data_IF_877613335086
#
_entry.id   IF_877613335086
#
_cell.length_a   1.000
_cell.length_b   1.000
_cell.length_c   1.000
_cell.angle_alpha   90.00
_cell.angle_beta   90.00
_cell.angle_gamma   90.00
#
_symmetry.space_group_name_H-M   'P 1'
#
loop_
_entity.id
_entity.type
_entity.pdbx_description
1 polymer ?
#
# COMPACT_ATOMS: atom_id res chain seq x y z
N UNK A 1 -1.79 39.96 4.89
CA UNK A 1 -1.77 39.49 3.27
C UNK A 1 -1.61 38.06 3.16
N UNK A 2 -2.42 37.24 2.28
CA UNK A 2 -2.34 36.14 2.09
C UNK A 2 -1.41 35.60 1.42
N UNK A 3 -0.32 34.66 1.80
CA UNK A 3 0.81 34.21 1.48
C UNK A 3 0.46 33.35 0.15
N UNK A 4 0.41 33.23 -0.78
CA UNK A 4 -0.20 32.57 -1.96
C UNK A 4 1.08 31.65 -2.23
N UNK A 5 2.27 31.41 -2.35
CA UNK A 5 3.07 30.60 -2.17
C UNK A 5 3.03 29.36 -1.53
N UNK A 6 2.53 29.60 -0.48
CA UNK A 6 2.06 28.47 0.44
C UNK A 6 1.17 27.78 0.47
N UNK A 7 -0.01 28.22 -1.03
CA UNK A 7 -1.25 27.49 -0.78
C UNK A 7 -0.74 26.18 -1.58
N UNK A 8 -1.71 25.11 -0.96
CA UNK A 8 -1.55 23.55 -1.66
C UNK A 8 -2.99 23.01 -1.31
N UNK A 9 -3.57 22.40 -2.50
CA UNK A 9 -4.53 21.93 -2.85
C UNK A 9 -4.60 20.61 -3.93
N UNK A 10 -4.31 19.43 -3.82
CA UNK A 10 -4.36 19.13 -5.04
C UNK A 10 -6.15 17.76 -5.12
N UNK A 11 -6.40 18.18 -6.01
CA UNK A 11 -7.59 17.24 -6.40
C UNK A 11 -7.53 15.81 -6.85
N UNK A 12 -8.15 15.30 -5.84
CA UNK A 12 -8.05 13.41 -6.52
C UNK A 12 -7.57 12.86 -5.62
N UNK A 13 -6.95 13.38 -4.70
CA UNK A 13 -5.39 13.44 -3.75
C UNK A 13 -6.02 12.94 -2.37
N UNK A 14 -4.82 13.04 -1.20
CA UNK A 14 -4.90 12.63 -0.09
C UNK A 14 -5.82 14.42 0.48
N UNK A 15 -5.68 15.35 -0.52
CA UNK A 15 -6.17 16.47 -0.06
C UNK A 15 -8.14 16.90 -0.85
N UNK A 16 -8.38 15.31 -1.63
CA UNK A 16 -9.78 15.67 -2.22
C UNK A 16 -10.29 14.19 -1.93
N UNK A 17 -10.95 13.82 -1.27
CA UNK A 17 -11.32 12.09 -1.28
C UNK A 17 -12.52 12.28 -0.33
N UNK A 18 -13.52 11.08 -1.32
CA UNK A 18 -14.62 10.55 -0.70
C UNK A 18 -14.15 9.54 0.34
N UNK A 19 -15.15 9.90 1.84
CA UNK A 19 -15.04 8.48 2.81
C UNK A 19 -16.47 7.65 2.66
N UNK A 20 -17.45 8.08 1.92
CA UNK A 20 -18.29 7.00 1.57
C UNK A 20 -19.22 8.12 0.40
N UNK A 21 -19.97 7.02 -0.41
CA UNK A 21 -20.59 7.94 -1.31
C UNK A 21 -20.87 8.86 -1.42
N UNK A 22 -21.64 9.70 -0.47
CA UNK A 22 -22.09 10.79 0.00
C UNK A 22 -21.15 11.83 1.42
N UNK A 23 -20.22 11.38 1.23
CA UNK A 23 -19.17 12.20 2.36
C UNK A 23 -17.44 12.17 1.74
N UNK A 24 -17.38 13.51 1.51
CA UNK A 24 -15.97 13.80 0.99
C UNK A 24 -15.37 14.88 2.31
N UNK A 25 -14.45 14.84 1.96
CA UNK A 25 -12.95 15.56 2.56
C UNK A 25 -12.57 16.36 1.64
N UNK A 26 -12.36 17.42 2.10
CA UNK A 26 -11.37 18.64 1.12
C UNK A 26 -10.39 19.25 1.90
N UNK A 27 -9.12 19.38 1.79
CA UNK A 27 -8.40 19.75 2.56
C UNK A 27 -7.36 20.66 2.01
N UNK A 28 -6.99 21.91 2.46
CA UNK A 28 -5.99 23.25 2.13
C UNK A 28 -5.24 23.21 2.94
N UNK A 29 -3.68 23.21 2.39
CA UNK A 29 -2.60 23.71 3.54
C UNK A 29 -2.52 24.80 2.74
N UNK A 30 -2.13 26.19 3.82
CA UNK A 30 -1.77 27.50 3.68
C UNK A 30 -0.50 27.74 4.87
N UNK A 31 0.47 29.13 4.78
CA UNK A 31 1.14 29.73 5.44
C UNK A 31 0.36 29.59 6.90
N UNK A 32 1.61 28.73 8.14
CA UNK A 32 1.20 29.01 9.22
C UNK A 32 0.83 30.29 9.84
N UNK A 33 -0.61 30.40 10.52
CA UNK A 33 -0.84 31.60 11.08
C UNK A 33 -1.32 32.41 10.23
N UNK A 34 -1.55 32.55 8.92
CA UNK A 34 -1.73 33.84 7.97
C UNK A 34 -3.31 33.40 7.26
N UNK A 35 -4.46 33.14 8.22
CA UNK A 35 -5.58 33.14 7.92
C UNK A 35 -6.37 32.84 9.00
N UNK A 36 -7.53 34.40 8.96
CA UNK A 36 -8.95 33.83 10.30
C UNK A 36 -9.52 33.41 9.73
N UNK A 37 -10.33 32.62 8.34
CA UNK A 37 -11.31 32.46 8.20
C UNK A 37 -10.77 31.22 6.97
N UNK A 38 -10.83 29.80 6.88
CA UNK A 38 -11.31 29.44 5.17
C UNK A 38 -12.24 28.58 5.39
N UNK A 39 -12.89 28.53 4.03
CA UNK A 39 -14.44 28.38 3.82
C UNK A 39 -14.45 27.41 2.70
N UNK A 40 -14.81 26.30 2.68
CA UNK A 40 -15.18 25.46 1.21
C UNK A 40 -16.68 25.52 0.88
N UNK A 41 -16.43 25.88 -0.17
CA UNK A 41 -17.64 26.05 -1.19
C UNK A 41 -18.00 25.45 -2.18
N UNK A 42 -19.63 24.45 -2.04
CA UNK A 42 -19.15 23.58 -3.13
C UNK A 42 -20.82 23.67 -3.82
N UNK A 43 -20.84 22.93 -4.79
CA UNK A 43 -22.04 22.60 -5.34
C UNK A 43 -21.98 21.46 -6.17
N UNK A 44 -23.13 21.48 -7.10
CA UNK A 44 -23.41 20.72 -8.14
C UNK A 44 -22.88 21.30 -9.59
N UNK A 45 -21.59 20.24 -9.45
CA UNK A 45 -21.08 20.05 -11.07
C UNK A 45 -21.70 20.40 -12.24
N UNK A 46 -23.15 19.26 -12.45
CA UNK A 46 -23.56 19.36 -13.59
C UNK A 46 -25.05 19.78 -13.41
N UNK A 47 -25.36 21.03 -12.37
CA UNK A 47 -26.78 21.78 -12.44
C UNK A 47 -26.95 22.42 -13.57
N UNK A 48 -27.85 22.47 -13.55
CA UNK A 48 -28.78 23.03 -15.00
C UNK A 48 -28.73 24.21 -14.92
N UNK A 49 -27.83 25.46 -16.48
CA UNK A 49 -28.07 26.69 -15.64
C UNK A 49 -26.73 27.53 -14.66
N UNK A 50 -26.13 28.59 -15.29
CA UNK A 50 -25.59 29.30 -14.28
C UNK A 50 -26.05 30.42 -13.67
N UNK A 51 -25.58 30.98 -12.67
CA UNK A 51 -24.53 30.51 -12.06
C UNK A 51 -24.79 29.27 -11.10
N UNK A 52 -23.69 28.30 -10.70
CA UNK A 52 -24.02 27.43 -9.84
C UNK A 52 -23.91 27.80 -8.72
N UNK A 53 -25.30 27.27 -7.60
CA UNK A 53 -25.35 27.13 -6.45
C UNK A 53 -24.37 26.61 -5.31
N UNK A 54 -24.11 27.36 -4.70
CA UNK A 54 -22.69 26.96 -3.87
C UNK A 54 -23.41 26.83 -2.10
N UNK A 55 -22.87 25.67 -1.40
CA UNK A 55 -23.22 25.96 0.03
C UNK A 55 -21.70 26.02 0.22
N UNK A 56 -21.95 26.96 1.87
CA UNK A 56 -20.59 26.94 2.28
C UNK A 56 -20.28 26.11 3.34
N UNK A 57 -19.03 25.74 3.82
CA UNK A 57 -18.30 24.71 5.10
C UNK A 57 -17.41 25.48 5.48
N UNK A 58 -17.12 25.72 6.66
CA UNK A 58 -16.54 26.47 7.59
C UNK A 58 -15.45 25.06 7.88
N UNK A 59 -14.28 25.75 7.24
CA UNK A 59 -13.20 24.51 7.22
C UNK A 59 -12.48 24.48 8.87
N UNK A 60 -12.02 23.36 9.22
CA UNK A 60 -11.78 23.10 10.91
C UNK A 60 -9.86 23.30 10.65
N UNK A 61 -9.02 23.70 11.45
CA UNK A 61 -7.76 23.78 10.96
C UNK A 61 -7.93 22.73 12.04
N UNK A 62 -7.13 21.51 11.51
CA UNK A 62 -6.61 19.92 11.90
C UNK A 62 -5.21 20.17 12.49
N UNK A 63 -4.18 20.46 11.98
CA UNK A 63 -2.58 20.26 11.98
C UNK A 63 -2.33 21.99 12.25
N UNK A 64 -1.23 21.89 12.44
CA UNK A 64 -0.15 23.13 12.75
C UNK A 64 1.40 22.15 12.27
N UNK A 65 2.12 22.18 11.23
CA UNK A 65 3.72 21.94 11.35
C UNK A 65 4.69 23.04 11.35
N UNK A 66 5.72 23.28 11.47
CA UNK A 66 6.94 24.29 11.44
C UNK A 66 6.53 25.65 10.37
N UNK A 67 5.85 25.00 9.60
CA UNK A 67 5.64 26.30 8.43
C UNK A 67 4.18 26.93 8.11
N UNK A 68 3.44 25.60 8.31
CA UNK A 68 2.29 25.14 7.25
C UNK A 68 1.05 25.05 8.45
N UNK A 69 -0.26 25.42 8.34
CA UNK A 69 -1.72 25.20 8.75
C UNK A 69 -2.52 24.52 7.92
N UNK A 70 -3.17 22.94 8.08
CA UNK A 70 -3.94 22.36 7.27
C UNK A 70 -5.43 22.49 8.01
N UNK A 71 -5.94 22.60 6.70
CA UNK A 71 -7.93 22.87 7.23
C UNK A 71 -8.33 22.08 6.06
N UNK A 72 -9.42 21.44 7.32
CA UNK A 72 -9.89 20.30 6.81
C UNK A 72 -11.80 20.96 6.73
N UNK A 73 -12.67 20.26 5.76
CA UNK A 73 -13.98 19.90 5.63
C UNK A 73 -14.48 19.00 5.23
N UNK A 74 -15.06 18.25 6.34
CA UNK A 74 -15.41 16.73 6.09
C UNK A 74 -17.46 17.13 5.93
N UNK A 75 -17.89 16.89 4.61
CA UNK A 75 -19.30 17.30 4.52
C UNK A 75 -19.98 16.26 3.88
N UNK A 76 -21.35 16.08 4.35
CA UNK A 76 -22.31 15.03 3.05
C UNK A 76 -22.67 16.19 1.90
N UNK A 77 -22.49 15.37 0.94
CA UNK A 77 -23.33 15.96 -0.37
C UNK A 77 -24.28 15.24 -0.68
N UNK A 78 -25.43 15.52 -1.64
CA UNK A 78 -26.12 14.85 -2.13
C UNK A 78 -26.02 14.52 -3.84
N UNK A 79 -24.72 15.37 -4.24
CA UNK A 79 -24.37 15.07 -5.90
C UNK A 79 -23.44 14.46 -5.64
N UNK A 80 -23.35 13.34 -6.48
CA UNK A 80 -21.93 12.45 -7.36
C UNK A 80 -20.97 13.24 -7.81
N UNK A 81 -20.73 14.63 -8.39
CA UNK A 81 -20.26 15.47 -9.09
C UNK A 81 -20.39 16.39 -8.39
N UNK A 82 -19.36 16.56 -7.73
CA UNK A 82 -18.99 18.52 -7.24
C UNK A 82 -17.96 19.08 -8.01
N UNK A 83 -18.28 20.33 -7.96
CA UNK A 83 -17.24 21.75 -8.42
C UNK A 83 -17.48 22.38 -6.48
N UNK A 84 -15.72 22.96 -6.51
CA UNK A 84 -15.69 23.72 -5.76
C UNK A 84 -14.38 24.36 -5.56
N UNK A 85 -14.55 25.62 -4.50
CA UNK A 85 -13.75 26.62 -4.38
C UNK A 85 -13.06 26.96 -2.87
N UNK A 86 -12.33 27.38 -2.68
CA UNK A 86 -12.02 28.23 -1.10
C UNK A 86 -12.08 29.58 -1.37
N UNK A 87 -12.73 30.11 -0.27
CA UNK A 87 -12.57 31.00 0.39
C UNK A 87 -11.68 31.47 1.54
N UNK A 88 -10.52 32.30 1.47
CA UNK A 88 -9.85 32.63 2.46
C UNK A 88 -9.73 33.83 2.53
N UNK A 89 -9.23 33.97 4.00
CA UNK A 89 -9.60 35.29 4.34
C UNK A 89 -8.43 35.66 5.97
N UNK A 90 -7.54 36.90 5.57
CA UNK A 90 -7.10 37.61 6.63
C UNK A 90 -7.71 38.02 7.18
N UNK A 91 -6.85 39.32 8.03
CA UNK A 91 -7.28 40.62 8.60
C UNK A 91 -7.72 41.85 7.87
N UNK A 92 -7.28 42.03 6.35
CA UNK A 92 -7.26 42.69 5.86
C UNK A 92 -7.61 42.56 4.49
N UNK A 93 -7.88 41.48 4.05
CA UNK A 93 -8.23 40.95 2.12
C UNK A 93 -8.95 39.53 2.85
N UNK A 94 -9.96 39.32 1.70
CA UNK A 94 -10.62 38.02 1.17
C UNK A 94 -9.93 37.67 -0.15
N UNK A 95 -9.74 36.42 0.08
CA UNK A 95 -9.50 36.02 -1.54
C UNK A 95 -9.99 34.58 -2.00
N UNK A 96 -10.62 34.17 -3.44
CA UNK A 96 -10.61 33.25 -3.96
C UNK A 96 -10.01 31.99 -4.36
N UNK A 97 -9.38 30.87 -4.07
CA UNK A 97 -8.60 29.97 -4.72
C UNK A 97 -9.57 28.68 -5.47
N UNK A 98 -9.00 28.67 -6.44
CA UNK A 98 -9.51 27.91 -7.63
C UNK A 98 -8.45 27.84 -8.63
N UNK A 99 -8.64 26.49 -9.18
CA UNK A 99 -7.90 26.17 -10.26
C UNK A 99 -5.74 26.63 -10.19
N UNK A 100 -6.09 26.61 -8.91
CA UNK A 100 -4.28 27.28 -8.43
C UNK A 100 -3.82 28.46 -8.56
N UNK A 101 -5.48 29.40 -8.63
CA UNK A 101 -4.83 30.46 -9.26
C UNK A 101 -5.63 31.26 -7.50
N UNK A 102 -4.97 32.26 -6.89
CA UNK A 102 -5.41 33.41 -6.06
C UNK A 102 -5.79 34.28 -6.27
N UNK A 103 -7.15 34.77 -6.33
CA UNK A 103 -7.65 35.56 -6.85
C UNK A 103 -8.68 36.25 -6.05
N UNK A 104 -9.00 37.75 -6.42
CA UNK A 104 -10.23 38.85 -5.44
C UNK A 104 -11.25 38.31 -5.63
N UNK A 105 -11.60 37.91 -7.22
CA UNK A 105 -12.80 37.42 -7.72
C UNK A 105 -13.29 35.94 -7.91
N UNK A 106 -14.39 36.15 -8.28
CA UNK A 106 -14.54 34.31 -8.63
C UNK A 106 -14.53 34.04 -10.17
N UNK A 107 -14.15 32.85 -10.73
CA UNK A 107 -14.32 32.84 -12.51
C UNK A 107 -15.65 33.10 -12.52
N UNK A 108 -16.02 33.80 -13.90
CA UNK A 108 -16.75 33.45 -14.79
C UNK A 108 -17.55 32.34 -15.14
N UNK A 109 -16.60 30.99 -15.65
CA UNK A 109 -16.33 29.92 -16.29
C UNK A 109 -16.59 28.61 -15.12
N UNK A 110 -17.34 27.81 -15.27
CA UNK A 110 -17.83 26.81 -14.46
C UNK A 110 -16.75 25.89 -14.66
N UNK A 111 -16.06 25.42 -15.36
CA UNK A 111 -15.04 24.95 -15.80
C UNK A 111 -13.77 25.50 -14.91
N UNK A 112 -13.32 26.33 -14.57
CA UNK A 112 -12.46 27.20 -13.71
C UNK A 112 -12.46 26.55 -11.89
N UNK A 113 -13.60 25.91 -11.67
CA UNK A 113 -13.45 25.75 -10.27
C UNK A 113 -13.24 24.36 -10.13
N UNK A 114 -12.57 24.18 -9.28
CA UNK A 114 -11.17 22.38 -8.68
C UNK A 114 -12.74 21.31 -9.00
N UNK A 115 -12.52 20.54 -9.19
CA UNK A 115 -13.69 19.35 -9.50
C UNK A 115 -13.11 18.13 -8.84
N UNK A 116 -14.52 17.34 -8.09
CA UNK A 116 -14.66 15.82 -8.24
C UNK A 116 -15.52 15.44 -8.84
N UNK A 117 -15.01 14.93 -9.61
CA UNK A 117 -15.99 14.60 -11.27
C UNK A 117 -16.88 13.26 -10.64
N UNK A 118 -16.80 12.36 -10.20
CA UNK A 118 -17.46 11.38 -10.01
C UNK A 118 -17.22 10.86 -8.72
N UNK A 119 -18.00 10.56 -7.63
CA UNK A 119 -17.88 10.09 -6.69
C UNK A 119 -18.08 7.98 -6.53
N UNK A 120 -17.39 7.72 -6.85
CA UNK A 120 -17.17 5.79 -7.14
C UNK A 120 -16.97 5.12 -5.92
N UNK A 121 -18.11 4.10 -5.56
CA UNK A 121 -18.07 3.75 -4.53
C UNK A 121 -17.01 2.66 -4.87
N UNK A 122 -16.20 2.55 -5.25
CA UNK A 122 -14.90 1.39 -6.10
C UNK A 122 -13.78 1.95 -5.65
N UNK A 123 -13.79 3.77 -5.77
CA UNK A 123 -12.65 4.30 -5.40
C UNK A 123 -12.61 4.60 -4.10
N UNK A 124 -13.92 4.55 -3.29
CA UNK A 124 -13.80 4.35 -1.32
C UNK A 124 -13.05 3.72 -1.05
N UNK A 125 -11.80 3.89 -0.24
CA UNK A 125 -11.04 2.81 0.50
C UNK A 125 -11.71 3.15 2.21
N UNK A 126 -12.04 1.88 2.17
CA UNK A 126 -12.57 1.60 3.71
C UNK A 126 -11.46 1.16 4.39
N UNK A 127 -10.68 1.79 5.56
CA UNK A 127 -9.44 1.78 6.45
C UNK A 127 -10.14 0.97 7.31
N UNK A 128 -9.54 -0.01 7.95
CA UNK A 128 -9.51 -0.64 9.06
C UNK A 128 -9.46 0.42 10.22
N UNK A 129 -10.20 0.54 11.56
CA UNK A 129 -10.17 1.33 12.27
C UNK A 129 -8.58 1.59 13.24
N UNK A 130 -7.89 0.35 13.21
CA UNK A 130 -6.77 0.01 14.15
C UNK A 130 -5.57 0.00 13.48
N UNK A 131 -5.96 0.72 11.57
CA UNK A 131 -4.46 0.83 10.81
C UNK A 131 -4.07 2.54 10.97
N UNK A 132 -5.07 3.02 11.52
CA UNK A 132 -4.57 4.62 11.20
C UNK A 132 -3.84 4.66 12.60
N UNK A 133 -4.05 3.92 13.87
CA UNK A 133 -3.04 4.13 14.51
C UNK A 133 -2.37 2.84 14.71
N UNK A 134 -1.95 2.29 13.97
CA UNK A 134 -0.64 0.88 13.52
C UNK A 134 0.51 2.08 14.03
N UNK A 135 1.47 1.30 14.72
CA UNK A 135 2.70 1.61 14.88
C UNK A 135 3.47 0.24 14.14
N UNK A 136 4.01 0.10 13.38
CA UNK A 136 4.60 -1.30 12.20
C UNK A 136 6.07 -1.54 12.68
N UNK A 137 5.75 -2.46 13.49
CA UNK A 137 7.40 -3.62 13.17
C UNK A 137 7.34 -4.61 12.24
N UNK A 138 8.59 -4.19 11.64
CA UNK A 138 8.78 -4.89 10.17
C UNK A 138 10.06 -5.72 10.29
N UNK A 139 9.18 -7.27 10.11
CA UNK A 139 10.09 -8.44 10.64
C UNK A 139 10.75 -9.06 9.04
N UNK A 140 12.17 -9.32 8.91
CA UNK A 140 12.56 -10.13 8.01
C UNK A 140 13.46 -11.37 8.76
N UNK A 141 11.88 -12.49 8.85
CA UNK A 141 11.98 -13.16 9.79
C UNK A 141 13.39 -14.47 9.93
N UNK A 142 14.20 -14.77 8.20
CA UNK A 142 15.47 -15.18 8.67
C UNK A 142 16.33 -14.28 9.45
N UNK A 143 16.64 -13.26 9.43
CA UNK A 143 17.37 -12.31 10.36
C UNK A 143 16.82 -11.97 11.69
N UNK A 144 15.73 -12.66 12.48
CA UNK A 144 14.93 -11.58 13.57
C UNK A 144 15.96 -12.60 14.71
N UNK A 145 15.24 -13.51 15.14
CA UNK A 145 15.10 -14.77 16.09
C UNK A 145 15.27 -16.32 15.41
N UNK A 146 16.28 -17.23 16.10
CA UNK A 146 15.76 -18.60 16.26
C UNK A 146 15.14 -19.35 17.02
N UNK A 147 14.88 -18.64 18.01
CA UNK A 147 14.34 -18.99 19.02
C UNK A 147 15.28 -20.50 19.66
N UNK A 148 14.43 -21.24 20.38
CA UNK A 148 14.89 -22.26 21.51
C UNK A 148 15.45 -23.84 20.29
N UNK A 149 15.03 -23.36 19.03
CA UNK A 149 15.02 -24.26 17.75
C UNK A 149 16.10 -24.63 17.27
N UNK A 150 16.72 -25.80 17.36
CA UNK A 150 17.43 -26.77 16.62
C UNK A 150 17.73 -26.10 14.91
N UNK A 151 18.39 -25.46 14.19
CA UNK A 151 18.59 -24.62 13.19
C UNK A 151 19.05 -26.17 12.65
N UNK A 152 17.73 -26.63 11.63
CA UNK A 152 17.95 -28.40 10.76
C UNK A 152 18.45 -27.48 9.72
N UNK A 153 19.83 -28.73 9.06
CA UNK A 153 20.63 -28.57 7.87
C UNK A 153 20.94 -27.34 7.67
N UNK A 154 21.45 -26.16 8.24
CA UNK A 154 22.54 -25.26 8.07
C UNK A 154 24.05 -25.94 8.65
N UNK A 155 24.55 -25.69 7.96
CA UNK A 155 26.46 -26.37 8.46
C UNK A 155 26.71 -25.00 9.25
N UNK A 156 27.35 -24.56 10.55
CA UNK A 156 27.59 -23.76 11.17
C UNK A 156 27.38 -22.62 11.83
N UNK A 157 27.41 -22.67 12.96
CA UNK A 157 27.05 -21.05 13.55
C UNK A 157 27.65 -20.44 12.42
N UNK A 158 27.04 -18.99 12.19
CA UNK A 158 28.22 -17.90 11.95
C UNK A 158 28.52 -16.97 13.00
N UNK A 159 29.54 -17.36 13.15
CA UNK A 159 31.02 -16.53 14.01
C UNK A 159 30.73 -15.10 13.36
N UNK A 160 29.73 -14.15 14.24
CA UNK A 160 29.70 -12.71 13.77
C UNK A 160 30.85 -12.25 13.68
N UNK A 161 32.30 -12.72 14.13
CA UNK A 161 33.95 -12.36 13.80
C UNK A 161 34.30 -11.83 12.15
N UNK A 162 33.40 -12.83 10.89
CA UNK A 162 34.04 -12.83 9.59
C UNK A 162 32.88 -12.31 8.72
N UNK A 163 32.31 -11.29 9.25
CA UNK A 163 31.36 -10.67 8.43
C UNK A 163 29.84 -11.11 8.14
N UNK A 164 28.34 -11.04 8.65
CA UNK A 164 27.68 -10.92 7.15
C UNK A 164 27.38 -10.65 6.32
N UNK A 165 27.63 -11.80 5.29
CA UNK A 165 27.60 -11.62 3.91
C UNK A 165 25.93 -11.61 3.42
N UNK A 166 25.59 -10.49 2.51
CA UNK A 166 24.02 -10.22 1.96
C UNK A 166 23.33 -11.04 1.81
N UNK A 167 24.04 -12.77 1.41
CA UNK A 167 23.22 -14.14 1.19
C UNK A 167 23.16 -14.97 2.27
N UNK A 168 23.61 -14.70 3.77
CA UNK A 168 23.56 -15.22 4.69
C UNK A 168 22.01 -16.10 4.99
N UNK A 169 22.32 -17.18 5.35
CA UNK A 169 20.86 -17.91 6.05
C UNK A 169 21.34 -17.34 7.94
N UNK A 170 20.42 -16.86 8.19
CA UNK A 170 20.83 -16.57 9.53
C UNK A 170 20.16 -17.35 10.57
N UNK A 171 18.98 -18.26 10.53
CA UNK A 171 17.86 -19.41 11.10
C UNK A 171 16.73 -18.61 11.52
N UNK A 172 16.62 -17.47 11.11
CA UNK A 172 15.17 -16.88 12.57
C UNK A 172 14.34 -17.73 11.81
N UNK A 173 13.12 -18.04 13.15
CA UNK A 173 11.90 -18.99 12.81
C UNK A 173 10.83 -18.25 13.46
N UNK A 174 9.87 -18.93 13.14
CA UNK A 174 8.47 -18.34 13.63
C UNK A 174 8.04 -18.36 15.08
N UNK A 175 8.98 -19.53 15.89
CA UNK A 175 8.81 -19.72 16.90
C UNK A 175 10.09 -18.73 17.74
N UNK A 176 11.21 -18.23 17.00
CA UNK A 176 11.84 -16.73 17.27
C UNK A 176 11.11 -15.84 17.62
N UNK A 177 10.62 -15.68 16.78
CA UNK A 177 9.22 -13.95 16.52
C UNK A 177 8.71 -14.43 17.67
N UNK A 178 7.81 -15.53 18.20
CA UNK A 178 6.83 -15.67 19.12
C UNK A 178 7.42 -15.82 20.33
N UNK A 179 8.44 -15.54 20.31
CA UNK A 179 9.06 -15.41 21.63
C UNK A 179 9.41 -14.26 22.00
N UNK A 180 9.85 -13.56 21.22
CA UNK A 180 9.97 -11.82 21.10
C UNK A 180 9.14 -11.14 21.20
N UNK A 181 7.84 -11.57 20.97
CA UNK A 181 6.24 -10.56 21.15
C UNK A 181 6.43 -9.71 22.12
N UNK A 182 6.65 -10.15 23.51
CA UNK A 182 6.47 -9.20 24.29
C UNK A 182 7.96 -7.91 24.80
N UNK A 183 8.83 -8.73 23.76
CA UNK A 183 9.71 -7.61 23.25
C UNK A 183 9.66 -6.39 22.13
N UNK A 184 8.72 -7.07 21.33
CA UNK A 184 8.17 -6.17 20.30
C UNK A 184 6.87 -4.91 20.87
N UNK A 185 5.89 -5.13 21.87
CA UNK A 185 5.14 -4.66 22.47
C UNK A 185 5.47 -3.45 23.66
N UNK A 186 6.59 -4.08 24.45
CA UNK A 186 7.38 -3.29 25.18
C UNK A 186 7.73 -1.85 24.54
N UNK A 187 8.27 -2.07 23.19
CA UNK A 187 9.00 -0.84 22.38
C UNK A 187 7.50 -0.25 22.08
N UNK A 188 6.32 -0.50 21.90
CA UNK A 188 5.34 0.03 21.65
C UNK A 188 4.69 -0.06 20.48
N UNK A 189 5.18 -1.14 19.78
CA UNK A 189 4.57 -1.76 18.25
C UNK A 189 3.32 -2.76 18.61
N UNK A 190 1.91 -2.41 18.15
CA UNK A 190 1.06 -2.39 18.14
C UNK A 190 0.59 -3.25 16.51
N UNK A 191 1.59 -3.69 15.51
CA UNK A 191 1.38 -4.01 14.49
C UNK A 191 2.67 -5.03 13.80
N UNK A 192 2.81 -5.95 13.70
CA UNK A 192 3.72 -6.88 13.12
C UNK A 192 3.50 -7.12 11.48
N UNK A 193 4.47 -6.37 10.53
CA UNK A 193 4.50 -6.26 9.35
C UNK A 193 5.35 -7.45 8.90
N UNK A 194 5.13 -9.13 8.42
CA UNK A 194 6.02 -10.13 8.23
C UNK A 194 6.32 -10.51 7.08
N UNK A 195 7.74 -9.87 6.53
CA UNK A 195 8.25 -10.77 5.15
C UNK A 195 8.13 -12.15 4.86
N UNK A 196 7.80 -12.26 3.55
CA UNK A 196 7.18 -13.87 3.31
C UNK A 196 7.80 -14.69 3.67
N UNK A 197 6.85 -15.89 4.83
CA UNK A 197 7.48 -17.35 5.48
C UNK A 197 6.75 -18.27 4.32
N UNK A 198 5.89 -18.18 3.41
CA UNK A 198 6.20 -19.43 2.52
C UNK A 198 6.93 -20.05 2.01
N UNK A 199 6.91 -21.43 1.35
CA UNK A 199 7.70 -22.27 1.05
C UNK A 199 8.36 -21.70 -0.44
N UNK A 200 9.93 -21.26 -0.57
CA UNK A 200 10.39 -20.84 -1.54
C UNK A 200 11.99 -21.46 -1.46
N UNK A 201 12.00 -21.52 -2.45
CA UNK A 201 13.69 -21.69 -2.66
C UNK A 201 14.91 -20.83 -2.66
N UNK A 202 14.95 -19.73 -2.53
CA UNK A 202 15.87 -18.93 -1.37
C UNK A 202 15.47 -18.18 0.18
N UNK A 203 16.54 -17.80 0.88
CA UNK A 203 16.24 -17.28 1.89
C UNK A 203 15.76 -16.14 2.44
N UNK A 204 15.34 -15.43 1.68
CA UNK A 204 14.42 -14.30 1.43
C UNK A 204 12.77 -14.36 1.27
N UNK A 205 12.84 -15.80 0.45
CA UNK A 205 11.17 -16.37 0.28
C UNK A 205 10.37 -15.36 -0.50
N UNK A 206 11.34 -14.62 -1.24
CA UNK A 206 10.43 -13.78 -2.61
C UNK A 206 10.34 -14.59 -3.30
N UNK A 207 10.40 -15.82 -3.69
CA UNK A 207 10.59 -16.68 -4.85
C UNK A 207 9.67 -18.01 -4.54
N UNK A 208 8.76 -18.10 -4.26
CA UNK A 208 7.50 -18.99 -3.83
C UNK A 208 7.19 -19.48 -4.86
N UNK A 209 7.62 -21.45 -4.11
CA UNK A 209 7.16 -22.38 -4.74
C UNK A 209 5.51 -23.06 -4.26
N UNK A 210 5.42 -22.67 -3.08
CA UNK A 210 4.34 -23.16 -2.41
C UNK A 210 3.38 -21.61 -1.39
N UNK A 211 2.42 -21.15 -1.79
CA UNK A 211 1.61 -20.39 -1.05
C UNK A 211 0.78 -20.50 -0.15
N UNK A 212 -0.02 -22.01 0.38
CA UNK A 212 -0.10 -22.57 1.12
C UNK A 212 0.35 -23.05 2.43
N UNK A 213 1.69 -23.50 2.28
CA UNK A 213 2.34 -24.05 3.54
C UNK A 213 3.43 -23.03 3.88
N UNK A 214 3.91 -22.91 5.40
CA UNK A 214 4.94 -22.54 5.84
C UNK A 214 6.76 -23.34 5.62
N UNK A 215 7.47 -22.40 5.21
CA UNK A 215 8.65 -23.04 4.67
C UNK A 215 9.31 -24.05 5.74
N UNK A 216 9.80 -25.25 5.48
CA UNK A 216 10.15 -25.92 6.73
C UNK A 216 11.35 -25.59 7.35
N UNK A 217 11.84 -24.36 7.02
CA UNK A 217 13.21 -23.44 7.57
C UNK A 217 12.54 -22.87 8.99
N UNK A 218 11.39 -22.94 8.76
CA UNK A 218 11.13 -21.29 9.37
C UNK A 218 9.96 -21.69 10.83
N UNK A 219 9.17 -22.95 10.09
CA UNK A 219 8.23 -23.14 10.81
C UNK A 219 7.59 -24.03 10.83
N UNK A 220 5.91 -24.60 11.21
CA UNK A 220 5.02 -25.62 10.72
C UNK A 220 3.49 -24.73 10.36
N UNK A 221 2.88 -24.99 9.81
CA UNK A 221 1.06 -24.10 9.79
C UNK A 221 0.88 -24.15 11.16
N UNK A 222 1.06 -24.97 11.57
CA UNK A 222 0.60 -25.17 13.21
C UNK A 222 1.31 -24.00 14.14
N UNK A 223 2.58 -23.99 14.12
CA UNK A 223 3.40 -22.63 14.88
C UNK A 223 2.90 -21.31 14.32
N UNK A 224 2.88 -21.23 12.89
CA UNK A 224 2.19 -19.96 12.72
C UNK A 224 1.02 -19.43 12.77
N UNK A 225 0.04 -20.75 13.13
CA UNK A 225 -1.40 -19.91 13.52
C UNK A 225 -1.35 -19.95 14.95
N UNK A 226 -0.49 -20.42 15.71
CA UNK A 226 0.07 -19.96 17.07
C UNK A 226 0.64 -18.83 17.01
N UNK A 227 1.17 -18.50 16.46
CA UNK A 227 2.05 -16.88 16.45
C UNK A 227 0.72 -15.83 15.93
N UNK A 228 -0.01 -16.34 15.26
CA UNK A 228 -0.97 -15.27 14.98
C UNK A 228 -2.10 -15.17 16.40
N UNK A 229 -2.37 -16.22 16.73
CA UNK A 229 -3.10 -16.05 18.00
C UNK A 229 -2.07 -15.50 19.17
N UNK A 230 -1.28 -15.85 19.10
CA UNK A 230 -0.99 -14.86 20.12
C UNK A 230 -0.55 -13.14 20.43
N UNK A 231 -0.05 -12.40 18.91
CA UNK A 231 0.09 -11.23 18.48
C UNK A 231 -1.93 -11.22 18.38
N UNK A 232 -2.95 -11.42 18.56
CA UNK A 232 -3.77 -11.31 18.55
C UNK A 232 -4.21 -11.30 20.00
N UNK A 233 -3.93 -11.78 20.53
CA UNK A 233 -4.12 -12.12 22.25
C UNK A 233 -3.98 -10.97 22.96
N UNK A 234 -2.21 -10.44 22.72
CA UNK A 234 -1.62 -8.84 22.97
C UNK A 234 -2.53 -7.75 22.39
N UNK A 235 -3.77 -8.05 21.82
CA UNK A 235 -4.60 -6.67 21.09
C UNK A 235 -3.28 -6.24 20.30
N UNK A 236 -2.64 -6.78 19.37
CA UNK A 236 -1.64 -6.66 18.34
C UNK A 236 -2.45 -7.22 16.85
N UNK A 237 -1.78 -6.46 15.85
CA UNK A 237 -2.59 -7.06 14.53
C UNK A 237 -1.08 -7.30 13.74
N UNK A 238 -1.51 -8.23 12.22
CA UNK A 238 -0.50 -8.96 11.90
C UNK A 238 -0.36 -8.39 10.69
N UNK A 239 0.44 -7.96 9.57
CA UNK A 239 0.00 -8.22 8.07
C UNK A 239 1.21 -8.63 7.54
N UNK A 240 0.87 -9.85 6.63
CA UNK A 240 1.41 -10.85 5.88
C UNK A 240 1.92 -10.47 4.49
N UNK A 241 2.96 -10.36 4.11
CA UNK A 241 3.73 -10.51 2.54
C UNK A 241 3.25 -11.17 1.95
N UNK A 242 2.23 -10.66 0.58
CA UNK A 242 2.18 -11.60 -0.11
C UNK A 242 2.91 -11.17 -1.61
N UNK A 243 3.37 -12.18 -2.01
CA UNK A 243 4.34 -11.83 -3.41
C UNK A 243 3.04 -12.29 -4.21
N UNK A 244 2.70 -11.92 -5.00
CA UNK A 244 1.37 -11.71 -6.33
C UNK A 244 2.23 -11.33 -7.22
N UNK A 245 3.34 -10.79 -7.61
CA UNK A 245 3.69 -10.59 -8.66
C UNK A 245 4.63 -11.15 -9.48
N UNK A 246 4.93 -12.01 -8.68
CA UNK A 246 5.98 -13.23 -9.30
C UNK A 246 5.82 -14.85 -8.72
N UNK A 247 6.39 -15.61 -9.03
CA UNK A 247 6.60 -16.53 -8.39
C UNK A 247 8.34 -17.09 -8.54
N UNK A 248 8.73 -18.65 -7.83
CA UNK A 248 10.00 -19.32 -8.41
C UNK A 248 10.00 -19.87 -10.00
N UNK A 249 10.82 -19.88 -10.18
CA UNK A 249 10.70 -20.70 -11.62
C UNK A 249 10.95 -22.20 -11.20
N UNK A 250 10.32 -22.79 -10.18
CA UNK A 250 10.54 -24.27 -9.72
C UNK A 250 9.17 -24.67 -9.42
N UNK A 251 8.36 -22.87 -9.01
CA UNK A 251 6.55 -22.91 -8.80
C UNK A 251 6.05 -24.07 -9.82
N UNK A 252 5.16 -24.95 -9.08
CA UNK A 252 4.20 -26.43 -10.12
C UNK A 252 4.26 -25.75 -11.28
N UNK A 253 3.12 -24.80 -11.24
CA UNK A 253 2.57 -24.01 -12.52
C UNK A 253 3.42 -24.01 -13.58
N UNK A 254 4.51 -23.20 -13.35
CA UNK A 254 5.46 -22.44 -14.41
C UNK A 254 6.30 -23.88 -14.71
N UNK A 255 6.64 -25.00 -14.00
CA UNK A 255 7.41 -26.29 -14.05
C UNK A 255 6.30 -26.80 -15.39
N UNK A 256 5.07 -27.31 -15.24
CA UNK A 256 4.22 -27.80 -15.91
C UNK A 256 4.34 -26.61 -17.17
N UNK A 257 4.50 -25.88 -17.81
CA UNK A 257 4.84 -24.74 -18.51
C UNK A 257 5.63 -24.97 -19.26
N UNK A 258 6.92 -25.12 -18.79
CA UNK A 258 8.41 -25.75 -19.37
C UNK A 258 8.20 -26.79 -19.93
N UNK A 259 7.80 -27.79 -19.14
CA UNK A 259 7.67 -29.16 -19.63
C UNK A 259 6.72 -29.75 -20.68
N UNK A 260 5.53 -28.93 -20.28
CA UNK A 260 4.39 -29.06 -21.97
C UNK A 260 4.63 -28.46 -23.00
N UNK A 261 5.60 -26.68 -22.67
CA UNK A 261 5.34 -25.93 -23.54
C UNK A 261 3.77 -25.11 -23.90
N UNK A 262 3.68 -25.29 -24.91
CA UNK A 262 2.42 -24.66 -25.44
C UNK A 262 0.62 -25.45 -24.68
N UNK A 263 1.11 -26.84 -24.76
CA UNK A 263 -0.03 -27.36 -24.11
C UNK A 263 -0.12 -27.32 -22.97
N UNK A 264 0.16 -26.56 -22.10
CA UNK A 264 0.30 -26.37 -20.33
C UNK A 264 -1.05 -25.62 -20.52
N UNK A 265 -1.73 -25.85 -19.39
CA UNK A 265 -2.96 -25.51 -19.37
C UNK A 265 -2.70 -23.86 -18.69
N UNK A 266 -1.37 -23.82 -17.53
CA UNK A 266 -1.02 -22.69 -17.06
C UNK A 266 0.02 -21.21 -17.70
N UNK A 267 -0.44 -21.88 -19.48
CA UNK A 267 0.53 -20.95 -20.16
C UNK A 267 -0.32 -19.52 -20.06
N UNK A 268 -1.40 -19.26 -19.88
CA UNK A 268 -2.02 -18.02 -19.41
C UNK A 268 -1.61 -17.30 -18.40
N UNK A 269 -1.13 -17.94 -17.23
CA UNK A 269 -1.12 -17.74 -15.84
C UNK A 269 0.37 -16.71 -15.86
N UNK A 270 1.37 -16.58 -17.09
CA UNK A 270 2.68 -15.78 -17.21
C UNK A 270 2.70 -14.85 -18.28
N UNK A 271 3.79 -13.99 -18.03
CA UNK A 271 3.76 -12.73 -19.22
C UNK A 271 4.56 -13.42 -19.87
N UNK A 272 4.37 -13.08 -21.55
CA UNK A 272 5.35 -13.05 -22.63
C UNK A 272 6.09 -14.03 -22.78
N UNK A 273 5.22 -15.25 -23.03
CA UNK A 273 6.56 -16.54 -22.90
C UNK A 273 6.82 -16.66 -24.37
N UNK A 274 7.82 -17.35 -24.38
CA UNK A 274 8.49 -17.24 -25.61
C UNK A 274 8.54 -18.93 -26.07
N UNK A 275 8.69 -20.02 -26.78
CA UNK A 275 8.50 -21.51 -26.60
C UNK A 275 9.35 -21.48 -27.59
N UNK A 276 10.26 -22.82 -27.06
CA UNK A 276 10.13 -23.45 -25.91
C UNK A 276 10.59 -22.57 -24.71
N UNK A 277 9.46 -22.98 -23.51
CA UNK A 277 10.06 -21.86 -22.05
C UNK A 277 11.36 -22.32 -22.04
N UNK A 278 12.12 -21.99 -21.41
CA UNK A 278 13.59 -22.45 -20.72
C UNK A 278 13.74 -21.51 -19.78
N UNK A 279 14.36 -22.98 -18.76
CA UNK A 279 15.29 -22.05 -17.65
C UNK A 279 16.63 -21.74 -18.10
N UNK A 280 17.30 -20.62 -17.87
CA UNK A 280 18.43 -20.38 -18.23
C UNK A 280 19.38 -20.98 -17.46
N UNK A 281 20.68 -21.49 -17.85
CA UNK A 281 21.51 -22.11 -17.13
C UNK A 281 22.49 -21.36 -16.66
N UNK A 282 22.78 -19.83 -17.14
CA UNK A 282 23.89 -18.78 -17.41
C UNK A 282 23.15 -17.68 -16.67
N UNK A 283 23.75 -16.47 -16.03
CA UNK A 283 23.52 -15.46 -16.10
C UNK A 283 23.38 -14.75 -17.24
N UNK A 284 24.21 -15.33 -18.34
CA UNK A 284 24.35 -14.25 -19.55
C UNK A 284 23.10 -14.66 -20.72
N UNK A 285 22.20 -15.69 -20.24
CA UNK A 285 21.17 -16.35 -20.79
C UNK A 285 20.17 -15.43 -20.86
N UNK A 286 19.33 -15.47 -21.77
CA UNK A 286 18.06 -14.38 -21.55
C UNK A 286 16.96 -15.24 -21.24
N UNK A 287 16.41 -15.39 -20.36
CA UNK A 287 14.61 -15.83 -20.27
C UNK A 287 14.03 -15.68 -21.26
N UNK A 288 13.21 -16.65 -21.73
CA UNK A 288 12.23 -16.81 -22.91
C UNK A 288 11.02 -16.30 -22.04
N UNK A 289 10.93 -15.91 -21.23
CA UNK A 289 9.66 -15.05 -20.12
C UNK A 289 10.02 -14.26 -19.34
N UNK A 290 8.85 -13.40 -19.13
CA UNK A 290 8.69 -11.62 -18.45
C UNK A 290 9.39 -12.30 -16.89
N UNK A 291 10.16 -11.96 -16.31
CA UNK A 291 10.69 -11.71 -14.79
C UNK A 291 10.91 -10.51 -14.45
N UNK A 292 10.62 -10.39 -13.04
CA UNK A 292 10.60 -8.97 -11.71
C UNK A 292 12.07 -9.03 -11.94
N UNK A 293 12.49 -7.88 -12.11
CA UNK A 293 13.95 -6.94 -12.18
C UNK A 293 14.72 -7.27 -12.65
N UNK A 294 14.87 -8.58 -14.39
CA UNK A 294 15.46 -9.02 -14.68
C UNK A 294 15.90 -10.04 -13.73
N UNK A 295 15.76 -10.75 -12.80
CA UNK A 295 15.70 -12.00 -12.17
C UNK A 295 15.26 -12.71 -12.81
N UNK A 296 15.99 -13.51 -13.43
CA UNK A 296 15.27 -15.06 -14.25
C UNK A 296 14.52 -15.90 -13.90
N UNK A 297 14.89 -16.61 -12.28
CA UNK A 297 14.02 -17.21 -11.24
C UNK A 297 12.74 -16.53 -10.61
N UNK A 298 12.37 -16.08 -11.16
CA UNK A 298 11.26 -15.39 -10.69
C UNK A 298 10.58 -14.65 -11.75
N UNK A 299 9.65 -15.57 -12.17
CA UNK A 299 8.98 -15.33 -13.71
C UNK A 299 7.25 -14.79 -13.39
N UNK A 300 7.23 -13.50 -14.01
CA UNK A 300 6.21 -12.46 -13.91
C UNK A 300 4.81 -13.41 -13.98
N UNK A 301 4.27 -12.87 -12.53
CA UNK A 301 2.61 -13.83 -13.20
C UNK A 301 1.96 -12.96 -13.52
N UNK A 302 0.75 -13.00 -14.29
CA UNK A 302 -0.43 -12.61 -14.74
C UNK A 302 -1.65 -12.36 -14.44
N UNK A 303 -1.43 -11.44 -13.33
CA UNK A 303 -2.68 -11.14 -12.31
C UNK A 303 -4.29 -10.81 -13.03
N UNK A 304 -4.10 -10.28 -14.77
CA UNK A 304 -5.08 -10.17 -15.40
C UNK A 304 -5.91 -11.46 -15.95
N UNK A 305 -5.45 -12.54 -16.05
CA UNK A 305 -5.64 -14.20 -16.27
C UNK A 305 -6.74 -14.20 -15.11
N UNK A 306 -8.10 -14.89 -15.01
CA UNK A 306 -8.97 -14.93 -14.27
C UNK A 306 -8.78 -16.67 -13.28
N UNK A 307 -8.39 -17.17 -14.19
CA UNK A 307 -8.22 -18.50 -13.17
C UNK A 307 -6.84 -18.60 -11.63
N UNK A 308 -5.74 -17.46 -12.44
CA UNK A 308 -4.60 -17.15 -12.16
C UNK A 308 -4.94 -16.25 -10.64
N UNK A 309 -6.24 -15.56 -10.75
CA UNK A 309 -6.72 -14.62 -10.11
C UNK A 309 -7.20 -15.81 -8.56
N UNK A 310 -8.14 -16.49 -9.31
CA UNK A 310 -8.81 -17.69 -8.43
C UNK A 310 -8.23 -18.27 -7.24
N UNK A 311 -7.34 -18.85 -8.18
CA UNK A 311 -5.93 -19.57 -7.32
C UNK A 311 -5.39 -18.35 -6.20
N UNK A 312 -4.95 -17.14 -6.32
CA UNK A 312 -4.96 -16.62 -5.06
C UNK A 312 -5.58 -15.47 -4.26
N UNK A 313 -7.03 -15.77 -5.07
CA UNK A 313 -7.79 -16.07 -3.86
C UNK A 313 -7.99 -16.88 -2.71
N UNK A 314 -7.50 -18.21 -2.73
CA UNK A 314 -8.03 -19.42 -2.13
C UNK A 314 -6.70 -18.96 -1.05
N UNK A 315 -5.94 -18.06 -1.32
CA UNK A 315 -4.53 -18.23 -0.50
C UNK A 315 -4.63 -17.24 0.48
#
# INVERSE_FOLDING_TARGET
>A
MILQEAILHIPLSQYAFANSEMNLTIRIRVAKDNLTDCVLWYGDRVQPGDPIVFTAVYMKKILSDMHFDYYDATFETPYDRVCYYFELKDPEETRFYYADICAKYLPVERSEFYQYPFIRREEICEEPKWFREAIVYNIFPDSFASGHREIVGQGKEMEWQNGIRLKSRLGGTIQGIRENLDYIQKLGFNCIYLNPVFTAGEYHKYDLLDYFHVSPNMGTDEEFRELVQDIHNRGMHIVIDGVFNHCSWYFPQFSDVVEKGESSEYVNWFYQLQFPVIRPATEEEKPTYSCFAYERKMPKLNSSNPEERAYFMEV
#
